data_IF_972302513056
#
_entry.id   IF_972302513056
#
_cell.length_a   1.000
_cell.length_b   1.000
_cell.length_c   1.000
_cell.angle_alpha   90.00
_cell.angle_beta   90.00
_cell.angle_gamma   90.00
#
_symmetry.space_group_name_H-M   'P 1'
#
loop_
_entity.id
_entity.type
_entity.pdbx_description
1 polymer ?
#
# COMPACT_ATOMS: atom_id res chain seq x y z
N UNK A 1 -45.64 14.49 -60.64
CA UNK A 1 -45.53 16.21 -60.81
C UNK A 1 -45.16 16.88 -59.52
N UNK A 2 -44.82 17.31 -58.88
CA UNK A 2 -43.33 17.79 -59.49
C UNK A 2 -42.08 18.23 -58.78
N UNK A 3 -40.42 18.03 -58.84
CA UNK A 3 -39.61 18.46 -58.35
C UNK A 3 -39.47 19.35 -57.56
N UNK A 4 -38.79 19.43 -56.59
CA UNK A 4 -37.43 20.11 -56.21
C UNK A 4 -37.50 21.86 -56.65
N UNK A 5 -37.45 22.73 -56.10
CA UNK A 5 -36.12 23.78 -55.82
C UNK A 5 -36.35 24.54 -54.15
N UNK A 6 -35.26 24.94 -53.90
CA UNK A 6 -34.69 25.75 -52.72
C UNK A 6 -34.06 25.31 -51.98
N UNK A 7 -32.68 24.96 -52.01
CA UNK A 7 -31.92 24.26 -51.32
C UNK A 7 -31.03 25.15 -52.36
N UNK A 8 -30.33 26.66 -51.66
CA UNK A 8 -29.35 27.27 -52.45
C UNK A 8 -29.71 28.78 -52.18
N UNK A 9 -28.73 29.55 -51.54
CA UNK A 9 -29.00 31.03 -51.01
C UNK A 9 -29.67 31.00 -49.66
N UNK A 10 -28.98 31.42 -48.92
CA UNK A 10 -27.73 31.64 -48.53
C UNK A 10 -26.80 31.46 -47.52
N UNK A 11 -25.32 31.02 -47.47
CA UNK A 11 -24.56 30.94 -46.71
C UNK A 11 -23.80 32.05 -47.03
N UNK A 12 -22.88 32.76 -46.42
CA UNK A 12 -22.38 34.24 -46.47
C UNK A 12 -22.82 34.99 -45.82
N UNK A 13 -22.80 35.58 -44.43
CA UNK A 13 -21.53 36.19 -43.91
C UNK A 13 -22.36 36.14 -42.37
N UNK A 14 -21.42 36.05 -41.38
CA UNK A 14 -20.11 36.28 -40.64
C UNK A 14 -19.17 35.11 -40.21
N UNK A 15 -18.36 34.88 -39.84
CA UNK A 15 -17.54 34.24 -39.35
C UNK A 15 -16.61 35.69 -37.94
N UNK A 16 -16.57 34.90 -36.83
CA UNK A 16 -15.47 35.25 -35.93
C UNK A 16 -15.78 35.91 -34.69
N UNK A 17 -15.32 34.29 -33.51
CA UNK A 17 -15.18 34.45 -32.24
C UNK A 17 -16.45 33.51 -31.24
N UNK A 18 -15.79 32.96 -30.88
CA UNK A 18 -15.39 31.99 -29.42
C UNK A 18 -15.00 31.07 -29.20
N UNK A 19 -13.56 31.60 -28.65
CA UNK A 19 -12.43 30.43 -28.39
C UNK A 19 -12.25 30.27 -26.90
N UNK A 20 -12.52 28.95 -25.92
CA UNK A 20 -12.01 29.08 -24.53
C UNK A 20 -12.79 29.09 -23.57
N UNK A 21 -13.23 28.17 -22.99
CA UNK A 21 -12.41 27.67 -21.74
C UNK A 21 -13.35 26.34 -21.16
N UNK A 22 -12.20 25.39 -20.86
CA UNK A 22 -12.46 24.69 -19.82
C UNK A 22 -13.57 24.71 -19.17
N UNK A 23 -14.17 23.82 -18.40
CA UNK A 23 -14.52 23.55 -16.38
C UNK A 23 -14.67 21.54 -16.58
N UNK A 24 -13.17 21.38 -16.20
CA UNK A 24 -13.03 20.17 -15.55
C UNK A 24 -14.46 19.98 -14.60
N UNK A 25 -14.55 18.93 -14.44
CA UNK A 25 -15.67 18.15 -13.54
C UNK A 25 -14.94 17.65 -11.93
N UNK A 26 -15.17 19.14 -11.02
CA UNK A 26 -14.60 18.75 -9.59
C UNK A 26 -15.45 18.60 -8.79
N UNK A 27 -15.83 17.28 -8.61
CA UNK A 27 -16.65 16.44 -7.83
C UNK A 27 -15.86 17.01 -6.39
N UNK A 28 -16.23 17.63 -5.76
CA UNK A 28 -16.11 18.33 -4.50
C UNK A 28 -16.62 17.05 -3.33
N UNK A 29 -15.92 16.36 -2.82
CA UNK A 29 -15.53 15.18 -1.43
C UNK A 29 -15.90 16.26 -0.26
N UNK A 30 -16.93 16.21 -0.24
CA UNK A 30 -17.44 16.99 0.92
C UNK A 30 -16.60 16.09 2.48
N UNK A 31 -15.83 16.98 3.13
CA UNK A 31 -15.07 16.63 4.12
C UNK A 31 -16.31 15.90 5.41
N UNK A 32 -16.00 14.50 5.14
CA UNK A 32 -16.69 13.92 6.25
C UNK A 32 -16.26 14.56 7.87
N UNK A 33 -17.45 15.30 8.72
CA UNK A 33 -16.68 15.12 9.84
C UNK A 33 -16.52 14.31 10.61
N UNK A 34 -15.30 14.21 11.08
CA UNK A 34 -14.61 13.17 11.88
C UNK A 34 -14.09 13.84 13.26
N UNK A 35 -16.24 13.19 14.07
CA UNK A 35 -15.95 13.49 15.61
C UNK A 35 -15.35 12.45 16.04
N UNK A 36 -14.35 12.82 16.25
CA UNK A 36 -13.34 12.20 17.38
C UNK A 36 -14.32 11.94 18.86
N UNK A 37 -14.32 11.04 19.25
CA UNK A 37 -15.03 11.15 20.98
C UNK A 37 -14.18 9.68 21.50
N UNK A 38 -13.27 10.25 21.68
CA UNK A 38 -12.02 9.05 22.58
C UNK A 38 -10.68 10.09 23.04
N UNK A 39 -10.46 9.82 24.60
CA UNK A 39 -9.62 10.04 25.24
C UNK A 39 -8.42 9.99 24.02
N UNK A 40 -7.55 11.04 23.56
CA UNK A 40 -6.53 10.50 23.05
C UNK A 40 -5.10 10.62 24.26
N UNK A 41 -4.88 9.39 23.82
CA UNK A 41 -3.09 9.15 24.33
C UNK A 41 -2.49 10.19 24.63
N UNK A 42 -1.89 10.64 25.10
CA UNK A 42 -0.73 11.65 25.44
C UNK A 42 0.36 10.85 24.60
N UNK A 43 0.54 11.27 23.04
CA UNK A 43 1.92 10.76 22.48
C UNK A 43 1.82 10.70 20.81
N UNK A 44 2.66 10.61 20.27
CA UNK A 44 2.55 10.36 18.66
C UNK A 44 3.41 9.70 18.37
N UNK A 45 3.30 8.31 17.18
CA UNK A 45 4.36 8.30 16.62
C UNK A 45 4.28 8.15 15.17
N UNK A 46 5.45 8.90 14.04
CA UNK A 46 5.27 8.40 12.55
C UNK A 46 6.45 8.10 11.73
N UNK A 47 5.97 7.70 11.03
CA UNK A 47 7.24 6.89 10.39
C UNK A 47 8.40 8.44 9.66
N UNK A 48 9.56 7.62 9.85
CA UNK A 48 10.98 8.58 10.21
C UNK A 48 10.99 9.07 8.41
N UNK A 49 10.22 8.19 7.26
CA UNK A 49 10.28 8.54 5.90
C UNK A 49 8.64 8.42 5.30
N UNK A 50 8.39 9.26 4.36
CA UNK A 50 7.29 9.28 3.94
C UNK A 50 6.66 8.02 2.59
N UNK A 51 8.01 7.44 1.87
CA UNK A 51 8.01 5.98 1.43
C UNK A 51 8.73 5.38 1.41
N UNK A 52 8.93 3.80 1.38
CA UNK A 52 10.02 2.94 1.28
C UNK A 52 10.45 1.88 0.32
N UNK A 53 10.94 2.61 -0.39
CA UNK A 53 11.08 1.11 -1.66
C UNK A 53 12.33 0.14 -1.19
N UNK A 54 11.23 -1.40 -1.11
CA UNK A 54 12.75 -2.75 -1.06
C UNK A 54 12.73 -3.33 -2.57
N UNK A 55 13.67 -3.59 -2.80
CA UNK A 55 14.32 -4.22 -4.21
C UNK A 55 15.43 -4.86 -3.90
N UNK A 56 15.12 -6.65 -4.79
CA UNK A 56 16.18 -7.11 -5.21
C UNK A 56 17.05 -7.25 -6.02
N UNK A 57 17.87 -6.83 -5.93
CA UNK A 57 18.94 -6.57 -6.41
C UNK A 57 19.81 -7.78 -7.35
N UNK A 58 19.20 -8.94 -7.15
CA UNK A 58 19.49 -10.27 -8.06
C UNK A 58 18.59 -10.25 -8.72
N UNK A 59 18.59 -10.81 -10.14
CA UNK A 59 17.43 -11.32 -10.71
C UNK A 59 17.27 -13.11 -9.55
N UNK A 60 15.87 -12.71 -9.88
CA UNK A 60 15.41 -14.55 -8.96
C UNK A 60 14.91 -15.75 -10.34
N UNK A 61 15.92 -16.76 -9.64
CA UNK A 61 15.92 -18.07 -10.93
C UNK A 61 14.48 -18.48 -10.71
N UNK A 62 13.81 -18.63 -11.29
CA UNK A 62 12.63 -18.87 -11.46
C UNK A 62 11.77 -19.97 -10.91
N UNK A 63 12.63 -21.43 -11.55
CA UNK A 63 12.82 -22.79 -10.57
C UNK A 63 12.68 -23.22 -9.45
N UNK A 64 13.45 -22.16 -8.76
CA UNK A 64 13.87 -22.10 -7.41
C UNK A 64 12.65 -21.49 -6.50
N UNK A 65 11.82 -20.89 -6.98
CA UNK A 65 10.73 -19.97 -6.65
C UNK A 65 10.22 -21.26 -6.07
N UNK A 66 9.06 -21.35 -4.80
CA UNK A 66 8.16 -22.64 -4.38
C UNK A 66 6.77 -21.64 -3.98
N UNK A 67 6.37 -22.27 -4.19
CA UNK A 67 4.25 -22.21 -3.47
C UNK A 67 4.25 -21.77 -2.00
N UNK A 68 5.32 -22.81 -1.07
CA UNK A 68 5.06 -23.11 -0.05
C UNK A 68 5.36 -21.25 0.58
N UNK A 69 4.52 -20.65 1.76
CA UNK A 69 4.37 -19.30 2.42
C UNK A 69 5.53 -19.31 3.11
N UNK A 70 6.17 -20.51 3.65
CA UNK A 70 7.07 -20.67 4.48
C UNK A 70 8.23 -20.56 3.93
N UNK A 71 8.76 -20.51 2.45
CA UNK A 71 9.78 -20.81 1.72
C UNK A 71 10.86 -18.92 1.74
N UNK A 72 11.70 -19.19 2.15
CA UNK A 72 13.02 -18.77 2.75
C UNK A 72 13.82 -18.28 1.54
N UNK A 73 13.63 -19.22 0.72
CA UNK A 73 15.11 -19.00 -0.59
C UNK A 73 15.69 -17.83 -0.98
N UNK A 74 14.03 -16.62 -1.20
CA UNK A 74 14.57 -15.34 -1.74
C UNK A 74 13.82 -14.69 -0.47
N UNK A 75 14.45 -14.15 0.41
CA UNK A 75 14.33 -13.33 1.48
C UNK A 75 14.83 -11.90 1.08
N UNK A 76 14.69 -10.56 1.74
CA UNK A 76 15.05 -9.53 1.66
C UNK A 76 14.66 -9.26 2.91
N UNK A 77 15.62 -8.65 4.41
CA UNK A 77 15.09 -8.23 5.20
C UNK A 77 15.25 -7.05 5.31
N UNK A 78 14.11 -5.91 6.11
CA UNK A 78 14.15 -4.17 6.19
C UNK A 78 13.90 -3.65 7.56
N UNK A 79 14.13 -2.54 7.82
CA UNK A 79 13.64 -2.04 9.42
C UNK A 79 12.75 -0.94 8.73
N UNK A 80 11.36 -0.47 9.24
CA UNK A 80 10.68 0.78 9.44
C UNK A 80 11.42 1.57 10.03
N UNK A 81 12.01 2.31 9.95
CA UNK A 81 12.24 3.49 11.28
C UNK A 81 11.56 4.28 11.42
N UNK A 82 10.68 4.62 12.63
CA UNK A 82 9.31 5.47 13.13
C UNK A 82 10.09 6.50 14.57
N UNK A 83 9.22 7.54 14.35
CA UNK A 83 9.76 8.64 15.56
C UNK A 83 8.65 8.70 16.71
N UNK A 84 8.57 8.77 17.75
CA UNK A 84 7.36 8.57 19.08
C UNK A 84 7.67 9.98 19.71
N UNK A 85 6.93 11.00 20.38
CA UNK A 85 7.48 11.97 20.90
C UNK A 85 5.54 11.93 22.05
N UNK A 86 6.13 12.74 23.19
CA UNK A 86 4.89 13.14 24.05
C UNK A 86 4.49 11.62 24.63
N UNK A 87 4.72 10.76 24.76
CA UNK A 87 4.50 9.59 25.58
C UNK A 87 4.84 9.67 27.40
N UNK A 88 3.39 9.47 27.70
CA UNK A 88 3.69 9.43 29.18
C UNK A 88 3.57 8.21 29.92
N UNK A 89 5.27 7.50 30.05
CA UNK A 89 5.11 6.27 30.85
C UNK A 89 5.25 5.92 32.63
N UNK A 90 4.50 7.60 32.59
CA UNK A 90 4.34 7.37 33.98
C UNK A 90 3.06 6.17 35.05
N UNK A 91 2.22 5.82 33.94
CA UNK A 91 0.50 4.96 33.88
C UNK A 91 0.77 4.09 32.69
N UNK A 92 0.03 3.06 33.11
CA UNK A 92 0.74 1.35 32.68
C UNK A 92 0.72 1.53 30.90
N UNK A 93 1.33 1.23 30.39
CA UNK A 93 1.82 1.02 28.83
C UNK A 93 -0.28 0.89 28.10
N UNK A 94 -0.68 1.81 27.07
CA UNK A 94 -1.45 1.83 26.73
C UNK A 94 -1.31 0.46 25.05
N UNK A 95 -2.11 -0.28 24.78
CA UNK A 95 -1.35 -1.11 23.38
C UNK A 95 -1.41 -0.68 22.29
N UNK A 96 -0.17 0.14 21.76
CA UNK A 96 -0.43 0.60 19.97
C UNK A 96 0.02 -0.54 19.49
N UNK A 97 -0.82 -0.49 18.31
CA UNK A 97 -0.73 -1.24 17.25
C UNK A 97 -0.08 -0.34 16.03
N UNK A 98 0.69 -1.10 15.10
CA UNK A 98 1.22 -1.21 13.40
C UNK A 98 0.02 -1.87 12.63
N UNK A 99 -0.62 -1.03 11.62
CA UNK A 99 -1.96 -1.63 11.07
C UNK A 99 -1.05 -1.35 9.33
N UNK A 100 -0.80 -2.47 8.92
CA UNK A 100 -0.44 -2.67 7.73
C UNK A 100 -1.54 -3.23 6.71
N UNK A 101 -1.74 -2.24 5.75
CA UNK A 101 -2.81 -2.86 4.67
C UNK A 101 -2.36 -3.11 3.27
N UNK A 102 -2.97 -3.44 2.18
CA UNK A 102 -2.65 -3.28 1.05
C UNK A 102 -2.81 -2.22 0.49
N UNK A 103 -1.67 -1.56 -0.54
CA UNK A 103 -1.64 -0.10 -1.12
C UNK A 103 -2.31 -0.15 -2.19
N UNK A 104 -2.60 1.01 -3.06
CA UNK A 104 -3.30 0.70 -4.60
C UNK A 104 -2.34 -0.32 -5.32
N UNK A 105 -3.89 -1.00 -6.17
CA UNK A 105 -2.95 -1.73 -6.94
C UNK A 105 -2.63 -2.82 -6.76
N UNK A 106 -2.65 -3.46 -5.06
CA UNK A 106 -2.38 -4.50 -4.28
C UNK A 106 -3.49 -5.13 -4.16
N UNK A 107 -3.26 -6.67 -4.19
CA UNK A 107 -4.08 -7.83 -3.44
C UNK A 107 -3.23 -8.66 -2.37
N UNK A 108 -4.42 -9.30 -1.65
CA UNK A 108 -3.93 -10.61 -0.45
C UNK A 108 -4.54 -11.18 -0.75
N UNK A 109 -3.97 -12.33 -1.38
CA UNK A 109 -4.69 -13.71 -1.24
C UNK A 109 -4.95 -14.25 0.55
N UNK A 110 -6.17 -15.74 0.88
CA UNK A 110 -5.83 -16.21 1.57
C UNK A 110 -5.08 -16.89 2.37
N UNK A 111 -3.93 -16.77 1.97
CA UNK A 111 -2.66 -17.64 2.40
C UNK A 111 -1.49 -16.47 2.72
N UNK A 112 -2.23 -15.08 2.96
CA UNK A 112 -1.29 -13.59 2.84
C UNK A 112 -0.08 -13.51 1.64
N UNK A 113 -0.70 -14.26 0.57
CA UNK A 113 0.41 -13.62 -0.48
C UNK A 113 -0.11 -12.43 -1.08
N UNK A 114 1.02 -11.39 -1.12
CA UNK A 114 0.16 -10.30 -1.57
C UNK A 114 1.31 -10.27 -3.27
N UNK A 115 0.33 -9.63 -4.17
CA UNK A 115 0.72 -9.45 -5.61
C UNK A 115 -0.68 -8.30 -5.85
N UNK A 116 0.34 -8.03 -6.99
CA UNK A 116 -0.75 -6.87 -7.88
C UNK A 116 -1.82 -7.42 -8.28
N UNK A 117 -3.08 -6.07 -8.69
CA UNK A 117 -3.74 -6.53 -9.45
C UNK A 117 -3.52 -7.23 -11.01
N UNK A 118 -2.56 -6.59 -11.25
CA UNK A 118 -2.02 -6.53 -13.11
C UNK A 118 -0.92 -8.14 -12.95
N UNK A 119 -1.34 -9.22 -12.28
CA UNK A 119 0.33 -10.09 -11.98
C UNK A 119 0.59 -10.93 -13.61
N UNK A 120 1.30 -10.57 -13.95
CA UNK A 120 1.49 -11.00 -14.99
C UNK A 120 2.62 -12.30 -14.97
N UNK A 121 3.48 -12.38 -13.56
CA UNK A 121 4.80 -13.55 -12.95
C UNK A 121 3.97 -14.60 -12.76
N UNK A 122 2.80 -14.75 -12.18
CA UNK A 122 2.36 -15.44 -10.97
C UNK A 122 3.40 -16.07 -9.47
N UNK A 123 3.55 -14.62 -9.24
CA UNK A 123 4.98 -14.86 -8.06
C UNK A 123 4.35 -13.98 -7.49
N UNK A 124 4.35 -13.79 -5.96
CA UNK A 124 3.91 -12.96 -4.97
C UNK A 124 4.69 -12.81 -3.97
N UNK A 125 4.58 -11.40 -3.14
CA UNK A 125 5.34 -11.43 -2.32
C UNK A 125 5.03 -12.13 -0.80
N UNK A 126 5.64 -12.47 0.30
CA UNK A 126 5.04 -12.75 1.51
C UNK A 126 5.88 -11.85 2.75
N UNK A 127 4.90 -11.01 3.78
CA UNK A 127 5.42 -10.48 4.54
C UNK A 127 5.96 -10.82 6.02
N UNK A 128 6.71 -10.60 6.58
CA UNK A 128 6.69 -11.08 8.12
C UNK A 128 7.53 -10.01 9.13
N UNK A 129 6.80 -10.13 10.18
CA UNK A 129 7.10 -9.23 11.35
C UNK A 129 8.43 -9.83 12.10
N UNK A 130 9.46 -9.51 12.30
CA UNK A 130 10.54 -9.76 13.20
C UNK A 130 10.34 -9.18 14.84
N UNK A 131 11.26 -9.99 15.79
CA UNK A 131 11.35 -9.20 16.74
C UNK A 131 12.67 -8.31 17.00
N UNK A 132 13.10 -8.00 17.86
CA UNK A 132 13.99 -6.79 17.79
C UNK A 132 15.51 -7.40 17.78
N UNK A 133 15.84 -9.02 17.66
CA UNK A 133 16.99 -9.88 17.31
C UNK A 133 16.49 -10.44 16.01
N UNK A 134 16.10 -10.14 15.13
CA UNK A 134 16.00 -10.53 13.44
C UNK A 134 15.88 -11.76 13.63
N UNK A 135 15.74 -13.05 14.91
CA UNK A 135 15.44 -14.03 14.52
C UNK A 135 13.68 -14.92 14.38
N UNK A 136 12.85 -14.13 15.18
CA UNK A 136 11.86 -15.04 15.02
C UNK A 136 10.77 -14.26 14.19
N UNK A 137 10.82 -14.40 12.78
CA UNK A 137 9.78 -13.60 12.10
C UNK A 137 8.55 -14.24 11.78
N UNK A 138 7.64 -13.88 11.98
CA UNK A 138 6.11 -14.40 11.76
C UNK A 138 5.71 -13.68 10.75
N UNK A 139 4.65 -14.65 9.87
CA UNK A 139 3.94 -13.93 8.67
C UNK A 139 3.23 -13.25 9.14
N UNK A 140 2.61 -11.65 8.37
CA UNK A 140 1.92 -10.81 9.00
C UNK A 140 0.16 -11.36 8.31
N UNK A 141 -0.78 -11.12 9.18
CA UNK A 141 -1.98 -11.42 8.51
C UNK A 141 -2.53 -10.21 8.21
N UNK A 142 -2.00 -9.98 6.88
CA UNK A 142 -2.83 -8.70 6.31
C UNK A 142 -4.30 -9.14 5.66
N UNK A 143 -4.89 -10.29 5.70
CA UNK A 143 -6.23 -10.19 5.38
C UNK A 143 -6.96 -10.21 6.74
N UNK A 144 -6.64 -10.45 8.12
CA UNK A 144 -7.20 -10.31 9.20
C UNK A 144 -6.59 -8.48 10.10
N UNK A 145 -6.82 -7.23 8.93
CA UNK A 145 -6.40 -5.99 9.11
C UNK A 145 -5.45 -5.58 9.07
N UNK A 146 -3.64 -7.06 9.15
CA UNK A 146 -2.48 -6.35 9.72
C UNK A 146 -2.34 -5.79 10.91
N UNK A 147 -2.60 -5.97 11.51
CA UNK A 147 -2.45 -5.30 13.37
C UNK A 147 -1.29 -6.10 13.58
N UNK A 148 -0.53 -5.28 13.88
CA UNK A 148 1.14 -5.83 14.65
C UNK A 148 0.80 -5.02 16.00
N UNK A 149 1.15 -5.69 17.27
CA UNK A 149 1.34 -4.79 18.39
C UNK A 149 2.84 -4.51 18.12
N UNK A 150 3.28 -3.22 18.81
CA UNK A 150 4.87 -2.79 18.97
C UNK A 150 4.48 -1.80 20.16
N UNK A 151 5.96 -2.35 21.04
CA UNK A 151 6.11 -1.51 21.85
C UNK A 151 6.82 -0.07 21.83
N UNK A 152 6.19 0.74 22.82
CA UNK A 152 6.94 2.51 22.35
C UNK A 152 7.52 2.24 23.95
N UNK A 153 9.03 1.81 23.86
CA UNK A 153 9.59 1.91 25.17
C UNK A 153 10.21 3.41 25.60
N UNK A 154 10.51 4.33 24.58
CA UNK A 154 11.20 5.58 25.03
C UNK A 154 10.47 6.64 23.83
N UNK A 155 10.36 8.09 24.14
CA UNK A 155 10.44 8.48 22.90
C UNK A 155 11.71 8.70 22.49
N UNK A 156 11.61 9.38 20.96
CA UNK A 156 12.84 8.81 20.01
C UNK A 156 12.75 8.22 18.94
N UNK A 157 13.52 7.64 18.23
CA UNK A 157 13.66 6.78 16.93
C UNK A 157 13.88 5.68 17.44
N UNK A 158 13.03 4.80 17.08
CA UNK A 158 12.82 3.41 16.95
C UNK A 158 12.84 3.02 15.60
N UNK A 159 13.06 1.25 15.92
CA UNK A 159 12.95 0.86 14.46
C UNK A 159 11.89 -0.63 14.60
N UNK A 160 10.99 -0.95 13.38
CA UNK A 160 10.51 -2.25 13.50
C UNK A 160 10.96 -2.98 11.91
N UNK A 161 11.31 -4.20 12.65
CA UNK A 161 12.04 -4.78 11.47
C UNK A 161 10.85 -6.27 10.77
N UNK A 162 11.52 -6.24 9.65
CA UNK A 162 10.37 -6.95 8.84
C UNK A 162 11.42 -7.86 7.98
N UNK A 163 10.94 -9.18 7.28
CA UNK A 163 10.86 -9.62 6.57
C UNK A 163 10.22 -9.70 4.81
N UNK A 164 10.50 -9.69 3.82
CA UNK A 164 9.74 -10.38 2.56
C UNK A 164 10.71 -11.13 1.80
N UNK A 165 9.66 -12.13 1.52
CA UNK A 165 10.19 -13.45 0.25
C UNK A 165 9.09 -13.39 -0.66
N UNK A 166 10.03 -14.23 -1.46
CA UNK A 166 9.33 -14.10 -3.03
C UNK A 166 8.67 -15.54 -3.03
N UNK A 167 7.17 -15.81 -3.24
CA UNK A 167 6.80 -17.22 -3.47
C UNK A 167 5.95 -17.50 -4.87
N UNK A 168 5.86 -18.64 -5.12
CA UNK A 168 4.73 -19.06 -5.89
C UNK A 168 2.56 -18.27 -5.77
N UNK A 169 2.57 -18.25 -6.85
CA UNK A 169 1.05 -18.09 -6.51
C UNK A 169 0.02 -18.63 -6.97
N UNK A 170 -0.24 -19.49 -6.36
CA UNK A 170 -1.19 -20.31 -6.72
C UNK A 170 -0.65 -21.84 -7.59
N UNK A 171 -1.09 -22.21 -8.30
CA UNK A 171 -0.78 -23.61 -9.21
C UNK A 171 -0.50 -23.64 -10.66
N UNK A 172 -0.21 -22.07 -10.69
CA UNK A 172 -0.01 -21.84 -12.47
C UNK A 172 1.71 -21.43 -12.33
N UNK A 173 2.28 -21.57 -13.64
CA UNK A 173 3.60 -21.82 -13.79
C UNK A 173 3.91 -20.36 -14.29
N UNK A 174 5.16 -20.49 -13.33
CA UNK A 174 6.00 -18.87 -12.94
C UNK A 174 6.47 -18.10 -14.16
N UNK A 175 6.47 -17.10 -14.50
CA UNK A 175 6.46 -16.24 -15.74
C UNK A 175 7.61 -15.14 -15.32
N UNK A 176 8.58 -14.56 -16.36
CA UNK A 176 9.21 -13.94 -16.10
C UNK A 176 8.86 -12.53 -16.18
N UNK A 177 8.99 -11.54 -15.62
CA UNK A 177 8.14 -10.09 -15.89
C UNK A 177 8.34 -9.49 -14.46
N UNK A 178 7.83 -8.03 -14.42
CA UNK A 178 8.37 -7.10 -13.30
C UNK A 178 6.94 -7.77 -11.93
N UNK A 179 7.54 -7.91 -10.73
CA UNK A 179 6.22 -7.93 -9.27
C UNK A 179 6.45 -6.67 -8.58
N UNK A 180 5.56 -6.08 -8.33
CA UNK A 180 5.58 -4.78 -7.95
C UNK A 180 4.41 -4.54 -6.70
N UNK A 181 4.31 -4.64 -5.55
CA UNK A 181 3.18 -4.39 -4.74
C UNK A 181 3.47 -2.73 -4.04
N UNK A 182 2.44 -2.27 -3.08
CA UNK A 182 2.55 -1.69 -2.22
C UNK A 182 1.83 -1.92 -0.80
N UNK A 183 2.47 -1.67 0.26
CA UNK A 183 1.43 -1.65 1.40
C UNK A 183 1.80 -0.09 1.81
N UNK A 184 0.62 0.54 2.75
CA UNK A 184 0.71 1.44 3.88
C UNK A 184 0.37 1.17 4.75
N UNK A 185 1.70 1.95 6.04
CA UNK A 185 1.36 1.26 7.41
C UNK A 185 0.92 2.74 7.83
N UNK A 186 0.06 2.45 9.03
CA UNK A 186 -0.59 3.44 9.92
C UNK A 186 -0.32 3.16 11.25
N UNK A 187 0.16 3.72 12.30
CA UNK A 187 0.65 3.57 13.55
C UNK A 187 -0.99 4.21 13.95
N UNK A 188 -1.78 3.23 14.94
CA UNK A 188 -2.54 3.36 15.68
C UNK A 188 -2.79 3.57 17.17
N UNK A 189 -3.29 4.59 17.70
CA UNK A 189 -3.01 4.63 18.89
C UNK A 189 -4.41 5.00 19.66
N UNK A 190 -5.02 4.38 21.04
CA UNK A 190 -5.78 4.22 22.25
C UNK A 190 -5.86 5.55 22.25
#
# INVERSE_FOLDING_TARGET
>A
MDKSNNRLLKYCTFIISSIILFVSYVGNIKAVELSILGNVSKGTCSASLNDMKIVFEKPLFIPNIKENVEDKTYVKPFSLKYKCSDFDFSSSTGNYLMKIVPGNGTLVDENNKIYPTSNVTNAAFVLRSCDSNKSNCKIVNLRNGGELPFDVIANGDLEHHFEVSVVQLGATSLKSGELVVAVDVNFLQP
#
